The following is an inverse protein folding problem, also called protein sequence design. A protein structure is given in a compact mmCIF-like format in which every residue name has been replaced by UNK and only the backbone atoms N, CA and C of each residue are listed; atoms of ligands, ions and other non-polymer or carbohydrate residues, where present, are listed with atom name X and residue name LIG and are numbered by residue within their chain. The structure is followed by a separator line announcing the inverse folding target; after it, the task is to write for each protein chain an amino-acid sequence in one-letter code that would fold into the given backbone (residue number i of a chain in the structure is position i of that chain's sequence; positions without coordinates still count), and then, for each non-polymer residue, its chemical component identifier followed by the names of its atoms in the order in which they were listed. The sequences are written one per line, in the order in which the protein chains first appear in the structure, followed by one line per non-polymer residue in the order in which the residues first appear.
data_IF_132989228222
#
_entry.id   IF_132989228222
#
_cell.length_a   1.000
_cell.length_b   1.000
_cell.length_c   1.000
_cell.angle_alpha   90.00
_cell.angle_beta   90.00
_cell.angle_gamma   90.00
#
_symmetry.space_group_name_H-M   'P 1'
#
loop_
_entity.id
_entity.type
_entity.pdbx_description
1 polymer ?
#
# COMPACT_ATOMS: atom_id res chain seq x y z
N UNK A 1 16.69 -10.78 -14.14
CA UNK A 1 17.12 -9.14 -14.20
C UNK A 1 17.40 -9.46 -12.90
N UNK A 2 18.67 -8.66 -12.21
CA UNK A 2 18.70 -8.15 -11.28
C UNK A 2 17.95 -6.85 -10.92
N UNK A 3 17.49 -6.58 -10.15
CA UNK A 3 16.69 -5.73 -9.41
C UNK A 3 17.46 -4.80 -8.63
N UNK A 4 17.91 -3.54 -8.86
CA UNK A 4 19.02 -2.70 -8.32
C UNK A 4 17.70 -1.50 -7.81
N UNK A 5 18.19 -0.92 -6.85
CA UNK A 5 17.93 -0.34 -5.61
C UNK A 5 16.79 0.72 -6.10
N UNK A 6 17.17 1.25 -7.52
CA UNK A 6 15.78 2.45 -8.59
C UNK A 6 14.84 1.32 -8.95
N UNK A 7 15.26 0.08 -9.68
CA UNK A 7 14.18 -0.83 -10.32
C UNK A 7 13.46 -1.07 -8.92
N UNK A 8 13.84 -1.77 -7.82
CA UNK A 8 12.89 -2.38 -6.78
C UNK A 8 11.88 -0.79 -6.60
N UNK A 9 12.58 0.06 -6.19
CA UNK A 9 11.36 1.57 -5.70
C UNK A 9 10.61 1.40 -6.68
N UNK A 10 10.73 1.40 -8.34
CA UNK A 10 10.10 1.98 -9.05
C UNK A 10 8.87 1.01 -9.24
N UNK A 11 8.96 -0.21 -9.12
CA UNK A 11 8.66 -1.38 -9.08
C UNK A 11 7.35 -1.27 -7.90
N UNK A 12 7.69 -0.99 -6.70
CA UNK A 12 7.44 -0.88 -5.27
C UNK A 12 6.22 0.60 -5.49
N UNK A 13 6.28 1.49 -6.50
CA UNK A 13 5.80 3.07 -6.72
C UNK A 13 4.67 2.21 -7.67
N UNK A 14 4.98 1.58 -8.42
CA UNK A 14 4.28 1.08 -9.70
C UNK A 14 3.06 0.54 -8.55
N UNK A 15 3.22 -0.54 -7.60
CA UNK A 15 2.68 -1.76 -7.04
C UNK A 15 1.64 -0.69 -6.04
N UNK A 16 2.01 0.33 -5.17
CA UNK A 16 0.94 1.31 -4.38
C UNK A 16 0.59 1.79 -5.14
N UNK A 17 0.81 2.55 -6.61
CA UNK A 17 -0.30 3.20 -7.19
C UNK A 17 -0.63 4.25 -6.24
N UNK A 18 0.40 5.53 -5.84
CA UNK A 18 -0.20 6.41 -5.17
C UNK A 18 -1.03 7.34 -5.82
N UNK A 19 -1.51 7.74 -7.33
CA UNK A 19 -1.87 8.55 -7.83
C UNK A 19 -3.27 7.73 -7.75
N UNK A 20 -3.52 6.21 -8.45
CA UNK A 20 -4.46 6.02 -8.45
C UNK A 20 -5.21 5.97 -6.90
N UNK A 21 -4.80 5.70 -5.92
CA UNK A 21 -4.82 6.02 -4.73
C UNK A 21 -5.64 7.50 -3.94
N UNK A 22 -5.24 8.13 -4.97
CA UNK A 22 -5.58 9.68 -4.84
C UNK A 22 -7.09 9.96 -4.26
N UNK A 23 -8.10 9.74 -5.17
CA UNK A 23 -9.53 9.84 -4.70
C UNK A 23 -10.14 9.38 -3.16
N UNK A 24 -9.32 7.77 -3.04
CA UNK A 24 -9.89 7.04 -1.97
C UNK A 24 -9.32 7.74 -0.95
N UNK A 25 -8.02 8.02 -0.78
CA UNK A 25 -6.98 9.15 0.45
C UNK A 25 -8.20 10.40 0.90
N UNK A 26 -8.21 11.04 -0.45
CA UNK A 26 -8.91 12.52 -0.63
C UNK A 26 -10.16 12.47 0.16
N UNK A 27 -11.40 11.21 0.20
CA UNK A 27 -12.81 11.15 0.66
C UNK A 27 -12.01 10.57 1.78
N UNK A 28 -11.47 9.84 2.25
CA UNK A 28 -11.13 9.47 3.22
C UNK A 28 -10.37 10.43 4.40
N UNK A 29 -9.94 11.58 4.20
CA UNK A 29 -8.94 12.94 4.92
C UNK A 29 -9.79 13.77 5.31
N UNK A 30 -11.22 13.84 3.97
CA UNK A 30 -12.05 15.00 4.02
C UNK A 30 -13.33 14.86 5.26
N UNK A 31 -13.08 13.59 6.21
CA UNK A 31 -13.79 13.19 7.53
C UNK A 31 -12.65 13.89 8.57
N UNK A 32 -11.42 13.89 8.15
CA UNK A 32 -10.07 14.43 9.11
C UNK A 32 -10.01 15.84 9.28
N UNK A 33 -9.99 16.45 10.49
CA UNK A 33 -9.55 17.68 10.24
C UNK A 33 -8.41 18.22 9.45
N UNK A 34 -8.38 19.56 8.71
CA UNK A 34 -7.17 19.63 7.83
C UNK A 34 -5.81 19.94 8.20
N UNK A 35 -5.80 20.34 9.92
CA UNK A 35 -4.85 20.62 10.66
C UNK A 35 -3.85 18.70 11.07
N UNK A 36 -4.99 17.78 11.01
CA UNK A 36 -4.31 16.71 11.36
C UNK A 36 -4.63 15.58 9.74
N UNK A 37 -4.39 16.23 8.83
CA UNK A 37 -4.51 15.69 7.64
C UNK A 37 -3.08 14.59 7.56
N UNK A 38 -1.84 15.86 7.25
CA UNK A 38 -0.22 15.10 7.02
C UNK A 38 0.21 14.05 8.34
N UNK A 39 -0.61 14.42 9.92
CA UNK A 39 -0.50 13.08 11.03
C UNK A 39 -1.02 12.39 10.26
N UNK A 40 -2.08 12.22 10.11
CA UNK A 40 -2.58 10.86 9.43
C UNK A 40 -1.79 10.28 8.28
N UNK A 41 -1.90 10.97 7.24
CA UNK A 41 -1.07 10.24 5.99
C UNK A 41 0.59 9.63 7.05
N UNK A 42 1.07 10.12 7.52
CA UNK A 42 2.08 9.60 8.37
C UNK A 42 2.18 8.63 8.61
N UNK A 43 0.93 8.48 9.40
CA UNK A 43 0.57 7.21 10.51
C UNK A 43 0.88 5.88 9.83
N UNK A 44 -0.55 6.43 8.86
CA UNK A 44 -0.75 4.74 7.50
C UNK A 44 0.49 4.44 7.16
N UNK A 45 1.13 5.72 6.34
CA UNK A 45 2.08 5.25 5.82
C UNK A 45 3.47 4.56 6.67
N UNK A 46 3.19 4.98 7.63
CA UNK A 46 4.43 3.86 9.04
C UNK A 46 3.69 3.02 9.31
N UNK A 47 2.63 2.72 9.24
CA UNK A 47 2.25 1.67 9.72
C UNK A 47 2.22 0.17 8.58
N UNK A 48 2.09 0.91 7.40
CA UNK A 48 2.01 0.10 5.87
C UNK A 48 3.46 -0.16 6.02
N UNK A 49 4.16 0.65 6.41
CA UNK A 49 6.10 0.49 6.04
C UNK A 49 5.95 -1.15 7.34
N UNK A 50 5.67 -0.43 7.97
CA UNK A 50 6.14 -1.98 8.95
C UNK A 50 5.34 -2.94 9.03
N UNK A 51 4.44 -3.51 8.52
CA UNK A 51 3.64 -4.24 7.78
C UNK A 51 4.69 -4.63 6.64
N UNK A 52 4.71 -3.62 5.43
CA UNK A 52 5.73 -4.47 4.59
C UNK A 52 6.78 -5.03 5.26
N UNK A 53 7.83 -4.30 5.87
CA UNK A 53 9.03 -4.64 6.50
C UNK A 53 8.81 -6.08 7.27
N UNK A 54 7.92 -6.36 7.95
CA UNK A 54 7.80 -8.02 9.42
C UNK A 54 7.41 -8.77 7.70
N UNK A 55 7.50 -8.46 7.23
CA UNK A 55 6.76 -9.28 5.73
C UNK A 55 8.26 -9.56 4.51
N UNK A 56 8.75 -8.89 4.76
CA UNK A 56 10.08 -8.24 3.78
C UNK A 56 11.05 -9.25 4.70
N UNK A 57 11.35 -8.83 5.84
CA UNK A 57 11.93 -9.89 6.96
C UNK A 57 11.95 -11.05 6.69
N UNK A 58 10.28 -11.33 7.32
CA UNK A 58 10.03 -12.75 8.15
C UNK A 58 8.81 -13.41 7.41
N UNK A 59 8.67 -13.12 6.26
CA UNK A 59 7.86 -13.82 5.33
C UNK A 59 7.75 -14.87 4.16
N UNK A 60 9.04 -14.95 4.19
CA UNK A 60 9.27 -16.02 4.23
C UNK A 60 9.38 -17.19 4.81
N UNK A 61 9.84 -17.43 6.10
CA UNK A 61 9.85 -17.99 7.08
C UNK A 61 8.10 -18.22 7.08
N UNK A 62 7.16 -17.19 7.38
CA UNK A 62 5.76 -17.36 7.24
C UNK A 62 5.31 -18.30 6.55
N UNK A 63 5.95 -18.11 5.24
CA UNK A 63 5.25 -18.78 4.31
C UNK A 63 5.56 -20.37 4.48
N UNK A 64 7.03 -20.77 4.40
CA UNK A 64 7.53 -21.67 4.86
C UNK A 64 6.53 -22.60 6.01
N UNK A 65 6.01 -21.97 7.40
CA UNK A 65 5.38 -22.21 8.43
C UNK A 65 4.02 -22.62 8.09
N UNK A 66 3.87 -21.94 7.11
CA UNK A 66 1.75 -21.90 6.57
C UNK A 66 1.71 -22.77 5.26
N UNK A 67 2.87 -23.11 5.08
CA UNK A 67 3.18 -24.04 3.65
C UNK A 67 2.02 -23.33 2.37
N UNK A 68 2.44 -22.22 2.42
CA UNK A 68 1.60 -21.26 1.53
C UNK A 68 2.69 -21.08 0.02
N UNK A 69 2.59 -21.02 -0.84
CA UNK A 69 3.45 -21.43 -2.04
C UNK A 69 3.12 -19.87 -2.62
N UNK A 70 4.67 -19.31 -3.37
CA UNK A 70 4.87 -17.97 -3.81
C UNK A 70 3.88 -17.93 -4.95
N UNK A 71 3.34 -19.06 -5.71
CA UNK A 71 2.39 -19.06 -6.52
C UNK A 71 0.62 -18.52 -5.96
N UNK A 72 -0.10 -19.45 -4.58
CA UNK A 72 -0.71 -19.32 -4.22
C UNK A 72 -1.12 -17.94 -3.72
N UNK A 73 0.15 -17.09 -3.02
CA UNK A 73 0.00 -16.11 -2.66
C UNK A 73 -0.21 -15.17 -3.98
N UNK A 74 0.18 -14.93 -5.22
CA UNK A 74 0.65 -14.43 -6.36
C UNK A 74 -1.39 -14.30 -6.89
N UNK A 75 -1.54 -15.81 -7.13
CA UNK A 75 -3.02 -15.91 -7.23
C UNK A 75 -4.12 -15.23 -6.52
N UNK A 76 -4.08 -15.80 -5.53
CA UNK A 76 -5.11 -14.95 -3.92
C UNK A 76 -5.02 -13.89 -3.97
N UNK A 77 -3.81 -12.60 -3.97
CA UNK A 77 -3.54 -11.39 -4.40
C UNK A 77 -4.15 -10.32 -5.59
N UNK A 78 -3.70 -11.38 -6.51
CA UNK A 78 -4.56 -11.06 -8.23
C UNK A 78 -6.27 -10.75 -7.71
N UNK A 79 -6.25 -12.03 -7.55
CA UNK A 79 -8.34 -11.98 -7.02
C UNK A 79 -8.49 -11.10 -6.22
N UNK A 80 -7.86 -10.90 -5.05
CA UNK A 80 -8.42 -9.58 -4.30
C UNK A 80 -8.43 -8.36 -5.05
N UNK A 81 -7.18 -7.62 -6.04
CA UNK A 81 -6.79 -6.50 -6.72
C UNK A 81 -8.03 -6.90 -7.84
N UNK A 82 -8.84 -7.47 -8.38
CA UNK A 82 -9.14 -7.72 -9.31
C UNK A 82 -10.88 -7.66 -8.72
N UNK A 83 -11.01 -8.13 -7.85
CA UNK A 83 -12.50 -8.01 -6.95
C UNK A 83 -12.73 -6.57 -6.50
N UNK A 84 -11.28 -5.95 -5.80
CA UNK A 84 -10.94 -4.27 -5.60
C UNK A 84 -11.20 -3.31 -6.53
N UNK A 85 -10.69 -3.69 -8.17
CA UNK A 85 -10.52 -3.39 -9.54
C UNK A 85 -12.10 -2.86 -10.01
N UNK A 86 -12.59 -4.02 -9.91
CA UNK A 86 -14.45 -4.44 -10.11
C UNK A 86 -15.22 -3.76 -9.00
N UNK A 87 -15.25 -3.30 -8.37
CA UNK A 87 -15.55 -2.33 -6.93
C UNK A 87 -15.12 -0.95 -7.25
N UNK A 88 -14.08 -0.75 -7.73
CA UNK A 88 -13.73 0.84 -8.00
C UNK A 88 -14.79 0.99 -9.80
N UNK A 89 -14.62 0.32 -10.25
CA UNK A 89 -14.99 0.56 -11.91
C UNK A 89 -17.15 0.54 -11.48
N UNK A 90 -17.61 -0.25 -10.83
CA UNK A 90 -19.09 -0.58 -10.34
C UNK A 90 -19.33 -0.61 -9.19
N UNK A 91 -19.19 0.72 -8.46
CA UNK A 91 -19.39 1.24 -6.61
C UNK A 91 -20.89 0.72 -6.12
N UNK A 92 -20.46 0.11 -5.39
CA UNK A 92 -22.20 -0.33 -4.83
C UNK A 92 -22.35 1.55 -4.32
N UNK A 93 -24.22 1.16 -3.75
CA UNK A 93 -24.35 2.46 -3.32
C UNK A 93 -23.86 3.35 -2.19
N UNK A 94 -22.99 2.24 -1.21
CA UNK A 94 -22.48 2.56 0.10
C UNK A 94 -21.28 2.96 -0.39
N UNK A 95 -20.46 3.15 -1.96
CA UNK A 95 -18.82 3.11 -2.12
C UNK A 95 -18.28 1.83 -2.07
N UNK A 96 -17.34 1.67 -2.84
CA UNK A 96 -16.30 0.72 -2.70
C UNK A 96 -16.31 -0.07 -1.20
N UNK A 97 -15.56 0.86 -0.78
CA UNK A 97 -15.48 0.32 0.73
C UNK A 97 -16.50 0.51 1.84
N UNK A 98 -17.65 0.43 1.27
CA UNK A 98 -18.81 0.10 2.37
C UNK A 98 -19.52 2.09 2.78
N UNK A 99 -19.79 1.52 4.02
CA UNK A 99 -20.38 2.76 5.17
C UNK A 99 -18.85 2.86 5.81
N UNK A 100 -18.26 4.58 5.33
CA UNK A 100 -17.23 4.61 6.64
C UNK A 100 -17.82 4.98 7.35
N UNK A 101 -16.92 4.40 8.78
CA UNK A 101 -17.31 4.61 10.05
C UNK A 101 -17.13 6.32 10.23
N UNK A 102 -17.84 7.41 10.83
CA UNK A 102 -17.75 9.33 11.61
C UNK A 102 -16.63 8.65 11.55
N UNK A 103 -15.96 8.28 12.35
CA UNK A 103 -14.80 8.63 12.86
C UNK A 103 -13.47 8.58 11.89
N UNK A 104 -12.24 9.29 12.41
CA UNK A 104 -11.18 9.11 12.35
C UNK A 104 -10.82 7.64 11.41
N UNK A 105 -10.66 7.55 10.09
CA UNK A 105 -10.01 6.00 9.94
C UNK A 105 -8.34 5.83 10.60
N UNK A 106 -8.93 4.98 11.28
CA UNK A 106 -7.55 4.29 12.21
C UNK A 106 -7.14 3.05 11.53
N UNK A 107 -5.98 2.73 10.46
CA UNK A 107 -5.34 1.95 9.85
C UNK A 107 -6.13 1.12 8.66
N UNK A 108 -7.17 0.77 8.80
CA UNK A 108 -8.41 0.68 7.51
C UNK A 108 -9.10 1.96 6.82
N UNK A 109 -9.61 2.28 5.68
CA UNK A 109 -9.06 1.34 4.54
C UNK A 109 -7.84 1.78 4.17
N UNK A 110 -6.84 3.05 4.85
CA UNK A 110 -5.60 3.97 4.16
C UNK A 110 -4.18 2.33 4.08
N UNK A 111 -4.07 2.47 4.95
CA UNK A 111 -2.50 1.79 5.83
C UNK A 111 -2.71 0.53 5.09
N UNK A 112 -3.57 -0.60 5.23
CA UNK A 112 -4.34 -1.66 4.54
C UNK A 112 -5.78 -2.02 4.68
N UNK A 113 -6.42 -2.00 3.06
CA UNK A 113 -5.47 -3.01 1.98
C UNK A 113 -4.45 -2.07 1.41
N UNK A 114 -4.52 -0.70 1.55
CA UNK A 114 -4.62 0.21 -0.09
C UNK A 114 -2.57 0.28 -0.28
N UNK A 115 -2.33 0.26 1.08
CA UNK A 115 -0.70 0.76 1.21
C UNK A 115 -0.05 -0.58 0.61
N UNK A 116 -0.52 -1.29 1.97
CA UNK A 116 0.21 -2.78 2.65
C UNK A 116 -0.75 -3.77 1.87
N UNK A 117 -1.58 -3.57 0.48
CA UNK A 117 -2.03 -4.71 -0.30
C UNK A 117 -1.01 -5.91 -0.26
N UNK A 118 -2.15 -6.95 -0.83
CA UNK A 118 -1.92 -8.22 -0.96
C UNK A 118 -0.56 -8.35 -2.51
N UNK A 119 -0.76 -7.35 -3.27
CA UNK A 119 0.68 -7.22 -4.16
C UNK A 119 1.46 -5.86 -3.57
N UNK A 120 1.30 -5.85 -2.87
CA UNK A 120 2.57 -4.68 -2.36
C UNK A 120 3.36 -6.27 -1.34
N UNK A 121 2.64 -6.90 -0.28
CA UNK A 121 3.08 -8.40 0.38
C UNK A 121 3.85 -9.12 -0.55
N UNK A 122 2.75 -9.50 -1.74
CA UNK A 122 3.75 -10.26 -2.79
C UNK A 122 5.11 -10.16 -3.03
N UNK A 123 4.88 -8.57 -3.45
CA UNK A 123 6.12 -7.74 -4.21
C UNK A 123 7.41 -7.86 -3.20
N UNK A 124 7.01 -7.08 -1.99
CA UNK A 124 8.23 -7.25 -0.41
C UNK A 124 8.95 -8.77 -0.37
N UNK A 125 7.68 -9.66 -0.30
CA UNK A 125 8.03 -11.36 -0.21
C UNK A 125 9.07 -11.74 -1.14
N UNK A 126 9.22 -11.58 -2.23
CA UNK A 126 9.77 -11.58 -3.76
C UNK A 126 10.53 -11.31 -3.75
N UNK A 127 11.04 -10.18 -3.39
CA UNK A 127 12.30 -9.18 -3.08
C UNK A 127 13.32 -9.71 -2.44
N UNK A 128 12.79 -10.05 -0.89
CA UNK A 128 13.88 -10.62 0.20
C UNK A 128 13.77 -12.06 -0.23
N UNK A 129 13.10 -12.91 -0.50
CA UNK A 129 13.59 -14.24 -0.88
C UNK A 129 13.87 -14.22 -2.06
N UNK A 130 14.28 -13.76 -3.26
CA UNK A 130 15.34 -13.76 -4.51
C UNK A 130 16.47 -13.14 -4.12
N UNK A 131 16.82 -12.49 -3.11
CA UNK A 131 18.30 -12.02 -2.64
C UNK A 131 18.18 -11.19 -1.22
N UNK A 132 18.24 -12.74 0.08
CA UNK A 132 18.30 -12.45 0.79
C UNK A 132 19.70 -11.35 1.46
N UNK A 133 20.39 -11.63 1.19
CA UNK A 133 21.94 -10.88 1.09
C UNK A 133 21.81 -9.16 0.69
N UNK A 134 20.48 -8.67 0.18
CA UNK A 134 20.11 -7.43 -0.12
C UNK A 134 19.31 -6.35 0.26
N UNK A 135 19.25 -7.04 1.72
CA UNK A 135 17.92 -7.44 2.85
C UNK A 135 17.63 -5.31 2.92
N UNK A 136 19.20 -5.01 3.13
CA UNK A 136 19.65 -3.05 2.92
C UNK A 136 18.89 -2.85 1.76
N UNK A 137 19.33 -2.76 0.97
CA UNK A 137 18.43 -2.02 -0.42
C UNK A 137 17.09 -2.57 -0.44
N UNK A 138 16.89 -3.40 -0.05
CA UNK A 138 15.18 -3.44 -0.53
C UNK A 138 14.03 -3.07 0.78
N UNK A 139 14.91 -2.48 1.89
CA UNK A 139 14.24 -1.68 3.08
C UNK A 139 14.73 -0.31 2.94
N UNK A 140 15.65 0.07 2.01
CA UNK A 140 15.89 1.22 1.47
C UNK A 140 14.50 1.50 0.35
N UNK A 141 14.72 0.57 -0.41
CA UNK A 141 13.71 1.04 -1.49
C UNK A 141 12.36 0.91 -1.07
N UNK A 142 11.78 0.41 -0.01
CA UNK A 142 10.66 0.05 0.38
C UNK A 142 10.47 1.60 1.29
N UNK A 143 11.67 2.05 2.13
CA UNK A 143 10.95 3.45 2.09
C UNK A 143 10.93 4.58 1.40
N UNK A 144 11.76 4.34 0.75
CA UNK A 144 11.74 5.86 -0.52
C UNK A 144 10.57 5.48 -1.54
N UNK A 145 9.87 4.39 -1.57
CA UNK A 145 8.62 3.98 -2.39
C UNK A 145 7.45 4.63 -1.34
N UNK A 146 7.70 4.54 0.02
CA UNK A 146 6.38 4.56 1.28
C UNK A 146 6.90 5.82 1.22
N UNK A 147 8.31 6.70 1.30
CA UNK A 147 7.80 8.35 1.73
C UNK A 147 7.33 8.81 0.00
N UNK A 148 7.53 8.27 -0.75
CA UNK A 148 6.94 9.67 -2.60
C UNK A 148 5.72 8.93 -2.32
N UNK A 149 5.36 8.07 -2.49
CA UNK A 149 3.51 7.40 -1.76
C UNK A 149 3.11 8.67 -0.64
N UNK A 150 3.42 8.83 0.59
CA UNK A 150 3.16 9.99 1.62
C UNK A 150 2.74 10.83 0.98
N UNK A 151 4.44 11.50 0.25
CA UNK A 151 4.18 12.38 -0.30
C UNK A 151 2.71 13.25 -1.51
N UNK A 152 2.83 12.01 -2.17
CA UNK A 152 1.58 12.22 -3.58
C UNK A 152 0.43 12.41 -2.50
N UNK A 153 0.45 11.68 -1.56
CA UNK A 153 -0.99 11.31 -0.93
C UNK A 153 -0.99 12.82 0.07
N UNK A 154 0.15 13.26 0.73
CA UNK A 154 -0.28 14.51 1.59
C UNK A 154 -0.46 15.17 0.83
N UNK A 155 -0.13 15.67 -0.39
CA UNK A 155 -0.34 17.01 -1.42
C UNK A 155 -1.49 16.92 -2.04
N UNK A 156 -2.44 15.27 -2.05
CA UNK A 156 -3.71 15.47 -2.79
C UNK A 156 -4.50 16.24 -2.48
N UNK A 157 -4.60 16.33 -1.26
CA UNK A 157 -5.63 17.46 -0.65
C UNK A 157 -5.71 18.36 -1.02
N UNK A 158 -4.78 19.31 -1.45
CA UNK A 158 -4.00 20.60 -1.79
C UNK A 158 -4.66 20.42 -3.74
N UNK A 159 -4.45 19.82 -4.26
CA UNK A 159 -4.40 18.91 -5.72
C UNK A 159 -6.17 19.16 -5.89
N UNK A 160 -6.87 19.28 -5.13
CA UNK A 160 -8.35 18.86 -5.39
C UNK A 160 -9.10 20.54 -5.00
N UNK A 161 -8.10 21.33 -3.86
CA UNK A 161 -8.46 22.46 -4.15
C UNK A 161 -8.29 23.36 -5.55
N UNK A 162 -7.17 23.31 -5.96
CA UNK A 162 -6.44 23.85 -7.41
C UNK A 162 -7.72 22.93 -9.15
N UNK A 163 -8.13 21.46 -8.22
CA UNK A 163 -8.72 21.04 -9.90
C UNK A 163 -10.25 21.37 -9.39
N UNK A 164 -10.82 21.96 -8.50
CA UNK A 164 -11.69 21.85 -8.41
C UNK A 164 -13.12 23.28 -8.04
#
# INVERSE_FOLDING_TARGET
MQHDFFSATALLLLVFDPFGSIPVFSNVLNLVAPARRVRVVLRECLIAFGVLFAFLIGGEAFMRLMQVSNASLSISGGIVLFLIALRMIFPPPDGVWGALPQREPLIFPLAIPLLAGPSALATVLLLGARAPDRMVEWTGALAAAIVISGIVLALSGRIKEVMG
#
